data_IF_778779270022
#
_entry.id   IF_778779270022
#
_cell.length_a   1.000
_cell.length_b   1.000
_cell.length_c   1.000
_cell.angle_alpha   90.00
_cell.angle_beta   90.00
_cell.angle_gamma   90.00
#
_symmetry.space_group_name_H-M   'P 1'
#
loop_
_entity.id
_entity.type
_entity.pdbx_description
1 polymer ?
#
# COMPACT_ATOMS: atom_id res chain seq x y z
N UNK A 1 3.08 -11.00 -18.30
CA UNK A 1 4.65 -11.19 -18.32
C UNK A 1 4.87 -12.49 -17.15
N UNK A 2 5.17 -13.73 -17.33
CA UNK A 2 5.05 -14.75 -16.22
C UNK A 2 6.05 -14.03 -14.88
N UNK A 3 5.92 -13.90 -14.21
CA UNK A 3 6.84 -13.96 -12.92
C UNK A 3 7.13 -14.99 -12.65
N UNK A 4 8.69 -15.05 -13.28
CA UNK A 4 9.69 -16.25 -12.58
C UNK A 4 9.72 -16.36 -11.32
N UNK A 5 9.55 -16.78 -10.66
CA UNK A 5 9.26 -16.73 -9.33
C UNK A 5 11.01 -17.32 -8.26
N UNK A 6 11.65 -17.61 -9.42
CA UNK A 6 13.10 -17.85 -9.22
C UNK A 6 13.97 -16.83 -8.64
N UNK A 7 13.84 -15.70 -8.96
CA UNK A 7 14.73 -14.23 -8.54
C UNK A 7 13.58 -13.02 -8.07
N UNK A 8 12.53 -13.16 -7.52
CA UNK A 8 11.75 -12.02 -7.08
C UNK A 8 12.44 -12.09 -5.29
N UNK A 9 12.37 -10.90 -5.10
CA UNK A 9 13.14 -10.63 -3.64
C UNK A 9 11.96 -10.57 -2.69
N UNK A 10 12.38 -11.50 -1.83
CA UNK A 10 10.73 -11.72 -0.73
C UNK A 10 11.58 -11.06 0.45
N UNK A 11 10.69 -9.95 1.48
CA UNK A 11 10.49 -9.38 2.82
C UNK A 11 9.70 -10.13 3.47
N UNK A 12 9.93 -10.35 4.90
CA UNK A 12 8.65 -10.45 5.77
C UNK A 12 8.80 -9.48 6.77
N UNK A 13 7.62 -8.98 6.71
CA UNK A 13 7.02 -7.74 7.66
C UNK A 13 6.38 -8.02 9.46
N UNK A 14 6.67 -7.13 9.67
CA UNK A 14 6.16 -7.19 11.08
C UNK A 14 4.80 -6.51 11.34
N UNK A 15 3.70 -6.75 12.18
CA UNK A 15 2.69 -5.61 11.94
C UNK A 15 3.17 -4.38 12.15
N UNK A 16 2.40 -3.65 11.14
CA UNK A 16 2.28 -2.53 11.79
C UNK A 16 1.24 -1.60 10.88
N UNK A 17 1.33 -0.24 11.35
CA UNK A 17 0.04 0.58 11.58
C UNK A 17 0.65 1.74 10.59
N UNK A 18 -0.33 1.84 9.51
CA UNK A 18 0.03 3.41 8.24
C UNK A 18 -1.51 3.80 8.55
N UNK A 19 -1.36 5.41 9.02
CA UNK A 19 -2.72 6.17 9.21
C UNK A 19 -2.27 7.42 7.81
N UNK A 20 -3.58 7.90 7.61
CA UNK A 20 -3.35 8.86 6.40
C UNK A 20 -4.78 9.35 5.66
N UNK A 21 -4.34 9.80 4.94
CA UNK A 21 -5.95 10.33 3.49
C UNK A 21 -5.98 9.26 3.37
N UNK A 22 -7.68 8.83 3.36
CA UNK A 22 -8.46 7.70 2.09
C UNK A 22 -9.12 7.82 1.09
N UNK A 23 -8.92 7.17 0.04
CA UNK A 23 -9.76 7.55 -1.22
C UNK A 23 -10.27 6.01 -1.56
N UNK A 24 -11.56 6.26 -1.64
CA UNK A 24 -12.59 4.78 -2.19
C UNK A 24 -13.30 5.14 -3.54
N UNK A 25 -12.38 4.11 -3.98
CA UNK A 25 -12.97 4.47 -6.33
C UNK A 25 -12.58 3.24 -6.97
N UNK A 26 -12.67 3.08 -8.04
CA UNK A 26 -11.96 2.49 -8.79
C UNK A 26 -10.85 3.18 -9.68
N UNK A 27 -10.35 4.04 -9.16
CA UNK A 27 -9.00 5.28 -9.93
C UNK A 27 -9.11 6.02 -8.79
N UNK A 28 -7.77 6.68 -8.57
CA UNK A 28 -7.20 7.49 -7.32
C UNK A 28 -6.43 8.25 -8.24
N UNK A 29 -6.80 9.79 -8.19
CA UNK A 29 -5.71 10.65 -8.15
C UNK A 29 -4.29 11.08 -7.27
N UNK A 30 -3.16 10.05 -7.37
CA UNK A 30 -2.35 9.83 -6.23
C UNK A 30 -2.00 11.14 -5.61
N UNK A 31 -1.73 11.99 -6.57
CA UNK A 31 -0.46 13.04 -6.51
C UNK A 31 -1.71 14.12 -5.71
N UNK A 32 -2.64 14.09 -6.34
CA UNK A 32 -4.40 14.93 -5.51
C UNK A 32 -4.41 14.32 -3.58
N UNK A 33 -4.33 13.31 -3.57
CA UNK A 33 -4.41 12.43 -2.63
C UNK A 33 -3.07 12.61 -1.51
N UNK A 34 -1.80 12.55 -2.04
CA UNK A 34 -0.85 12.84 -1.44
C UNK A 34 -0.70 14.45 -1.42
N UNK A 35 -0.93 15.30 -2.08
CA UNK A 35 -0.67 16.83 -1.45
C UNK A 35 -1.98 16.82 -0.14
N UNK A 36 -3.29 16.48 -0.24
CA UNK A 36 -3.88 16.31 0.76
C UNK A 36 -3.73 16.15 2.50
N UNK A 37 -2.20 14.99 2.30
CA UNK A 37 -1.47 14.99 3.56
C UNK A 37 -0.98 16.74 4.09
N UNK A 38 -0.80 17.65 3.47
CA UNK A 38 -0.50 18.49 3.38
C UNK A 38 -1.26 19.45 4.86
N UNK A 39 -3.13 19.08 4.69
CA UNK A 39 -3.66 19.64 5.75
C UNK A 39 -4.04 18.83 7.20
N UNK A 40 -2.83 17.44 6.97
CA UNK A 40 -3.04 17.01 8.44
C UNK A 40 -0.92 16.27 8.65
N UNK A 41 -0.33 17.26 8.35
CA UNK A 41 0.97 17.07 8.41
C UNK A 41 1.53 17.37 9.77
N UNK A 42 1.47 18.11 10.66
CA UNK A 42 1.16 18.60 12.27
C UNK A 42 0.71 17.22 13.01
N UNK A 43 -0.24 16.16 12.55
CA UNK A 43 -1.13 15.17 13.35
C UNK A 43 -0.13 13.86 12.83
N UNK A 44 0.48 14.10 11.56
CA UNK A 44 0.98 12.72 11.15
C UNK A 44 2.54 12.95 11.61
N UNK A 45 3.03 14.16 11.29
CA UNK A 45 4.45 14.12 12.00
C UNK A 45 4.89 14.08 13.17
N UNK A 46 3.85 14.15 14.71
CA UNK A 46 3.96 14.08 15.60
C UNK A 46 3.68 12.23 16.07
N UNK A 47 3.13 11.52 15.19
CA UNK A 47 2.75 10.44 15.60
C UNK A 47 3.51 9.17 14.87
N UNK A 48 4.15 9.99 13.49
CA UNK A 48 5.17 8.94 12.97
C UNK A 48 6.43 8.28 13.46
N UNK A 49 6.66 7.40 13.38
CA UNK A 49 7.29 6.46 13.60
C UNK A 49 8.57 6.26 12.44
N UNK A 50 8.38 6.70 11.49
CA UNK A 50 9.29 6.36 10.23
C UNK A 50 9.11 7.92 9.68
N UNK A 51 10.59 8.38 8.96
CA UNK A 51 10.08 9.47 8.12
C UNK A 51 9.52 8.63 6.59
N UNK A 52 9.86 7.76 6.47
CA UNK A 52 9.08 6.99 4.91
C UNK A 52 7.66 7.48 5.08
N UNK A 53 7.29 7.29 3.55
CA UNK A 53 5.82 7.13 3.15
C UNK A 53 5.44 6.32 2.76
N UNK A 54 3.81 6.20 2.59
CA UNK A 54 3.32 4.96 3.02
C UNK A 54 2.09 4.96 1.92
N UNK A 55 2.12 4.09 0.97
CA UNK A 55 0.37 4.28 0.29
C UNK A 55 0.39 2.48 0.28
N UNK A 56 -1.04 2.48 0.54
CA UNK A 56 -2.15 0.94 1.06
C UNK A 56 -2.72 0.73 0.09
N UNK A 57 -2.89 -0.16 -0.59
CA UNK A 57 -4.48 -0.57 -1.21
C UNK A 57 -5.37 -1.90 -0.05
N UNK A 58 -6.60 -1.56 -0.19
CA UNK A 58 -7.10 -2.75 0.79
C UNK A 58 -8.85 -2.91 0.00
N UNK A 59 -9.13 -3.93 0.70
CA UNK A 59 -10.54 -3.80 0.57
C UNK A 59 -11.24 -3.63 -1.02
N UNK A 60 -10.74 -4.78 -1.48
CA UNK A 60 -11.34 -4.95 -3.43
C UNK A 60 -11.89 -5.56 -3.44
N UNK A 61 -12.68 -4.44 -4.05
CA UNK A 61 -14.69 -5.47 -4.62
C UNK A 61 -14.30 -5.73 -6.08
N UNK A 62 -14.37 -7.04 -6.09
CA UNK A 62 -14.53 -8.00 -7.58
C UNK A 62 -15.05 -7.44 -8.10
N UNK A 63 -16.40 -7.59 -8.02
CA UNK A 63 -17.53 -6.38 -8.61
C UNK A 63 -17.81 -5.51 -9.21
N UNK A 64 -17.09 -4.65 -8.04
CA UNK A 64 -17.00 -3.50 -9.11
C UNK A 64 -15.87 -2.50 -9.30
N UNK A 65 -14.96 -3.95 -9.41
CA UNK A 65 -13.45 -3.02 -9.43
C UNK A 65 -13.16 -1.57 -7.91
N UNK A 66 -13.77 -1.57 -7.22
CA UNK A 66 -13.69 -0.38 -6.09
C UNK A 66 -12.72 -0.87 -4.83
N UNK A 67 -11.66 -0.14 -4.75
CA UNK A 67 -10.61 -0.45 -3.67
C UNK A 67 -10.58 0.84 -2.85
N UNK A 68 -9.81 0.46 -1.82
CA UNK A 68 -9.52 1.80 -0.47
C UNK A 68 -7.95 1.33 -0.90
N UNK A 69 -7.62 3.07 -0.95
CA UNK A 69 -6.07 3.49 -1.06
C UNK A 69 -6.16 4.53 0.38
N UNK A 70 -4.98 4.34 0.91
CA UNK A 70 -4.32 5.09 1.61
C UNK A 70 -3.26 5.63 1.74
N UNK A 71 -2.62 7.09 1.66
CA UNK A 71 -1.39 7.73 1.45
C UNK A 71 -0.73 8.60 2.62
N UNK A 72 -0.32 7.86 3.38
CA UNK A 72 0.21 8.12 5.23
C UNK A 72 1.52 7.71 5.12
N UNK A 73 1.73 8.16 6.71
CA UNK A 73 2.79 7.54 7.59
C UNK A 73 2.49 6.02 8.66
N UNK A 74 3.42 5.52 8.72
CA UNK A 74 3.74 4.87 9.44
C UNK A 74 3.81 4.75 11.05
N UNK A 75 2.82 4.79 12.15
CA UNK A 75 2.38 5.34 13.40
C UNK A 75 2.42 4.35 14.36
N UNK A 76 2.66 4.39 15.56
CA UNK A 76 2.58 3.40 16.32
C UNK A 76 1.22 3.44 16.98
N UNK A 77 -0.03 4.49 16.96
CA UNK A 77 -1.08 4.42 17.26
C UNK A 77 -1.94 5.39 16.43
N UNK A 78 -3.46 5.17 16.44
CA UNK A 78 -4.10 6.10 15.75
C UNK A 78 -5.52 7.18 16.87
N UNK A 79 -5.09 6.88 18.11
CA UNK A 79 -5.82 7.41 19.22
C UNK A 79 -5.67 9.12 19.31
N UNK A 80 -4.48 9.47 18.79
CA UNK A 80 -4.70 10.81 19.03
C UNK A 80 -4.94 11.80 17.53
N UNK A 81 -4.87 10.84 16.39
CA UNK A 81 -4.88 11.55 14.98
C UNK A 81 -6.78 11.98 14.94
N UNK A 82 -6.49 13.31 13.87
CA UNK A 82 -7.78 13.79 13.51
C UNK A 82 -8.61 12.71 13.30
N UNK A 83 -9.91 12.77 13.07
CA UNK A 83 -11.04 11.65 12.87
C UNK A 83 -11.21 11.31 11.45
N UNK A 84 -10.74 12.53 10.61
CA UNK A 84 -10.58 12.37 8.64
C UNK A 84 -9.62 11.23 8.40
N UNK A 85 -8.68 11.03 8.95
CA UNK A 85 -7.55 10.85 9.09
C UNK A 85 -8.59 8.82 8.96
N UNK A 86 -7.95 7.84 8.37
CA UNK A 86 -7.79 6.31 8.33
C UNK A 86 -6.35 5.79 8.60
N UNK A 87 -6.71 4.66 9.52
CA UNK A 87 -5.39 3.95 9.76
C UNK A 87 -5.78 2.31 9.29
N UNK A 88 -4.96 1.63 8.75
CA UNK A 88 -4.93 0.97 8.33
C UNK A 88 -3.98 -0.49 9.29
N UNK A 89 -4.04 -1.35 9.43
CA UNK A 89 -3.02 -2.50 10.34
C UNK A 89 -2.99 -3.15 8.94
N UNK A 90 -1.28 -3.49 8.74
CA UNK A 90 -0.64 -4.40 7.86
C UNK A 90 -0.26 -5.70 8.70
N UNK A 91 -0.49 -6.58 8.52
CA UNK A 91 -0.20 -7.67 9.19
C UNK A 91 0.54 -8.60 8.78
N UNK A 92 1.44 -9.10 9.89
CA UNK A 92 2.77 -9.92 9.45
C UNK A 92 3.08 -10.80 8.07
N UNK A 93 3.23 -10.62 7.18
CA UNK A 93 3.38 -11.75 6.19
C UNK A 93 4.29 -11.32 5.43
N UNK A 94 4.73 -12.46 4.77
CA UNK A 94 5.65 -12.29 3.44
C UNK A 94 5.52 -11.82 2.43
N UNK A 95 6.01 -10.84 2.30
CA UNK A 95 5.89 -9.72 0.67
C UNK A 95 6.57 -10.15 -0.39
N UNK A 96 6.45 -10.29 -1.64
CA UNK A 96 7.64 -9.80 -3.00
C UNK A 96 7.96 -8.63 -3.07
N UNK A 97 8.79 -8.09 -2.80
CA UNK A 97 9.13 -6.96 -3.22
C UNK A 97 9.47 -6.81 -4.79
N UNK A 98 8.26 -5.68 -5.17
CA UNK A 98 8.92 -5.02 -7.04
C UNK A 98 9.18 -3.60 -6.57
N UNK A 99 10.38 -3.56 -7.61
CA UNK A 99 10.56 -2.05 -8.07
C UNK A 99 10.47 -1.72 -9.67
N UNK A 100 9.24 -0.76 -9.92
CA UNK A 100 8.96 -1.18 -11.23
C UNK A 100 9.74 0.43 -11.89
N UNK A 101 10.43 -0.16 -13.22
CA UNK A 101 10.16 1.41 -13.91
C UNK A 101 9.18 1.89 -14.56
N UNK A 102 8.04 1.94 -13.69
CA UNK A 102 6.99 2.22 -14.95
C UNK A 102 5.67 2.91 -14.07
N UNK A 103 4.98 3.45 -14.07
CA UNK A 103 4.56 4.92 -13.21
C UNK A 103 3.47 5.48 -12.54
N UNK A 104 2.79 4.27 -12.71
CA UNK A 104 1.19 4.31 -12.09
C UNK A 104 0.23 2.92 -11.28
N UNK A 105 -0.33 3.60 -10.15
CA UNK A 105 -0.92 2.23 -9.34
C UNK A 105 -1.99 1.43 -10.68
N UNK A 106 -2.68 2.07 -11.32
CA UNK A 106 -3.60 1.23 -12.18
C UNK A 106 -3.31 -0.34 -13.33
N UNK A 107 -1.73 0.26 -13.55
CA UNK A 107 -1.30 -1.20 -14.01
C UNK A 107 -0.69 -1.95 -12.99
N UNK A 108 -0.47 -1.70 -11.38
CA UNK A 108 -0.18 -2.44 -10.36
C UNK A 108 -1.23 -3.18 -10.55
N UNK A 109 -2.26 -2.92 -10.71
CA UNK A 109 -3.63 -3.36 -10.04
C UNK A 109 -3.61 -4.25 -11.17
N UNK A 110 -4.52 -3.89 -12.43
CA UNK A 110 -4.31 -4.76 -13.67
C UNK A 110 -3.74 -5.76 -13.44
N UNK A 111 -2.22 -5.94 -13.26
CA UNK A 111 -1.57 -6.96 -12.83
C UNK A 111 -1.10 -8.14 -12.01
N UNK A 112 -1.94 -7.25 -10.67
CA UNK A 112 -2.08 -8.22 -9.55
C UNK A 112 -3.60 -8.95 -9.71
N UNK A 113 -4.72 -8.06 -10.12
CA UNK A 113 -5.54 -8.97 -11.04
C UNK A 113 -5.81 -9.95 -11.64
N UNK A 114 -4.68 -9.98 -12.60
CA UNK A 114 -4.45 -10.94 -13.47
C UNK A 114 -3.66 -12.15 -12.92
N UNK A 115 -2.87 -12.13 -11.89
CA UNK A 115 -2.24 -12.75 -11.07
C UNK A 115 -3.02 -13.56 -9.85
N UNK A 116 -3.50 -12.79 -9.07
CA UNK A 116 -4.67 -13.14 -8.13
C UNK A 116 -5.50 -13.93 -8.88
N UNK A 117 -5.96 -14.01 -9.95
CA UNK A 117 -7.21 -14.77 -10.66
C UNK A 117 -6.98 -16.11 -10.82
N UNK A 118 -5.32 -16.46 -11.27
CA UNK A 118 -4.66 -17.76 -11.40
C UNK A 118 -4.61 -18.61 -10.11
N UNK A 119 -4.33 -17.84 -9.23
CA UNK A 119 -3.74 -18.46 -7.50
C UNK A 119 -5.10 -18.64 -6.88
N UNK A 120 -6.20 -18.84 -6.95
CA UNK A 120 -7.18 -18.69 -5.97
C UNK A 120 -7.70 -20.06 -5.98
N UNK A 121 -7.58 -21.22 -5.60
CA UNK A 121 -8.28 -22.34 -5.36
C UNK A 121 -7.98 -22.95 -3.85
N UNK A 122 -9.09 -22.46 -3.07
CA UNK A 122 -8.76 -23.04 -1.24
C UNK A 122 -9.09 -21.93 -0.58
N UNK A 123 -10.46 -21.58 0.47
CA UNK A 123 -10.47 -20.56 1.14
C UNK A 123 -9.38 -21.43 2.18
N UNK A 124 -8.18 -19.90 2.45
CA UNK A 124 -7.98 -19.61 3.67
C UNK A 124 -7.04 -18.10 3.49
N UNK A 125 -8.45 -16.71 3.62
CA UNK A 125 -8.14 -15.63 2.89
C UNK A 125 -7.17 -15.09 3.84
N UNK A 126 -5.91 -14.85 2.80
CA UNK A 126 -4.80 -13.65 2.74
C UNK A 126 -5.30 -12.39 2.22
N UNK A 127 -6.25 -11.67 2.66
CA UNK A 127 -6.99 -10.42 2.19
C UNK A 127 -5.52 -9.41 2.48
N UNK A 128 -4.38 -9.71 2.28
CA UNK A 128 -3.42 -9.10 2.93
C UNK A 128 -3.84 -7.61 2.22
N UNK A 129 -3.34 -6.22 2.96
CA UNK A 129 -3.08 -5.08 2.23
C UNK A 129 -2.00 -5.45 1.20
N UNK A 130 -2.07 -4.65 -0.55
CA UNK A 130 -0.71 -4.27 -0.90
C UNK A 130 -0.20 -3.12 -0.65
N UNK A 131 1.09 -2.64 -0.26
CA UNK A 131 1.46 -0.90 -0.16
C UNK A 131 2.76 -1.43 -0.65
N UNK A 132 2.79 0.51 -0.89
CA UNK A 132 3.75 0.85 -1.18
C UNK A 132 4.64 1.73 -0.72
N UNK A 133 5.93 1.74 0.02
CA UNK A 133 7.03 2.37 0.56
C UNK A 133 7.60 3.48 -0.45
N UNK A 134 7.96 4.29 0.10
CA UNK A 134 8.66 5.83 -0.50
C UNK A 134 9.72 6.31 0.58
N UNK A 135 10.90 5.91 0.19
CA UNK A 135 12.05 6.20 1.26
C UNK A 135 12.15 7.66 1.59
N UNK A 136 12.12 8.28 2.68
CA UNK A 136 12.50 9.59 3.06
C UNK A 136 12.86 10.72 2.55
N UNK A 137 13.78 10.19 1.71
CA UNK A 137 14.69 11.27 0.35
C UNK A 137 13.55 10.97 -1.16
N UNK A 138 12.56 10.36 -1.29
CA UNK A 138 11.27 10.02 -2.34
C UNK A 138 10.48 11.11 -2.10
N UNK A 139 10.04 12.06 -2.86
CA UNK A 139 8.95 13.01 -2.84
C UNK A 139 7.50 12.39 -3.55
N UNK A 140 6.86 11.38 -2.82
CA UNK A 140 5.64 10.48 -3.36
C UNK A 140 4.75 11.50 -4.57
N UNK A 141 4.67 12.99 -4.42
CA UNK A 141 4.13 13.79 -5.33
C UNK A 141 4.59 13.78 -6.89
N UNK A 142 5.76 13.59 -6.61
CA UNK A 142 6.72 13.99 -8.15
C UNK A 142 7.71 12.71 -8.45
N UNK A 143 7.47 12.02 -7.43
CA UNK A 143 9.41 10.87 -7.85
C UNK A 143 8.69 9.25 -7.77
N UNK A 144 9.00 8.55 -8.79
CA UNK A 144 8.29 7.22 -9.00
C UNK A 144 9.32 6.06 -8.26
N UNK A 145 10.16 6.64 -7.44
CA UNK A 145 11.03 5.68 -6.61
C UNK A 145 10.39 5.30 -5.49
N UNK A 146 9.99 4.01 -5.83
CA UNK A 146 9.15 3.21 -4.97
C UNK A 146 9.33 1.25 -4.66
N UNK A 147 8.83 1.10 -3.44
CA UNK A 147 8.79 -0.26 -3.48
C UNK A 147 7.69 -0.61 -3.24
N UNK A 148 7.10 -1.77 -4.04
CA UNK A 148 5.71 -2.20 -3.69
C UNK A 148 5.69 -3.67 -3.45
N UNK A 149 4.76 -3.56 -2.16
CA UNK A 149 4.81 -4.96 -1.69
C UNK A 149 3.69 -5.90 -1.90
N UNK A 150 4.10 -6.88 -1.98
CA UNK A 150 2.54 -7.65 -2.43
C UNK A 150 2.49 -9.02 -1.98
N UNK A 151 1.41 -9.25 -0.67
CA UNK A 151 1.49 -10.51 0.08
C UNK A 151 1.21 -11.67 -0.93
N UNK A 152 2.90 -12.39 -0.41
CA UNK A 152 2.67 -13.88 -1.14
C UNK A 152 2.46 -14.94 0.23
N UNK A 153 1.80 -16.12 -0.25
CA UNK A 153 1.62 -17.26 0.85
C UNK A 153 2.92 -17.97 1.47
N UNK A 154 3.25 -17.90 2.32
CA UNK A 154 4.40 -18.75 3.02
C UNK A 154 4.15 -19.98 2.69
N UNK A 155 5.55 -21.06 1.65
CA UNK A 155 4.94 -22.31 1.46
C UNK A 155 5.01 -23.37 2.80
#
# INVERSE_FOLDING_TARGET
>A
MVLDTEETETERHGNFLVAGVAHRGTDVDEAALWASLDDYADDLEDAAISDDYYAVMYDVDTDSGEFTYVAGREVDSADDLSPELTAVEIPQATYAVLRPDYETVDEMVVQIHEEELDSRDDGDGVHSPIFERYGADSDPTTVADREIYVPVRDE
#
